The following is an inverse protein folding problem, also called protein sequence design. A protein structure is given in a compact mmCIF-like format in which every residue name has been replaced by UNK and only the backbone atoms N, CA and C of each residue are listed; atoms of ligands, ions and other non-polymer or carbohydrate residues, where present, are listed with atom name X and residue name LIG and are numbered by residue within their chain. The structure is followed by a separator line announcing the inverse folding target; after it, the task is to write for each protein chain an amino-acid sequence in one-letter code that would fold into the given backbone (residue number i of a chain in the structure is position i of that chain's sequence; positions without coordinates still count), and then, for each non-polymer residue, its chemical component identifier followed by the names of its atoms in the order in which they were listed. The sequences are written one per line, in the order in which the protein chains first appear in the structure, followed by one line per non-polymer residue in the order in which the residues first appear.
data_IF_496870316580
#
_entry.id   IF_496870316580
#
_cell.length_a   1.000
_cell.length_b   1.000
_cell.length_c   1.000
_cell.angle_alpha   90.00
_cell.angle_beta   90.00
_cell.angle_gamma   90.00
#
_symmetry.space_group_name_H-M   'P 1'
#
loop_
_entity.id
_entity.type
_entity.pdbx_description
1 polymer ?
#
# COMPACT_ATOMS: atom_id res chain seq x y z
N UNK A 1 -15.88 5.57 18.78
CA UNK A 1 -16.23 4.50 17.82
C UNK A 1 -16.20 3.18 18.29
N UNK A 2 -16.58 1.98 17.35
CA UNK A 2 -16.70 0.92 17.72
C UNK A 2 -14.69 0.57 16.71
N UNK A 3 -14.06 0.13 18.21
CA UNK A 3 -12.84 -0.04 17.92
C UNK A 3 -12.84 -1.23 16.43
N UNK A 4 -11.93 -1.11 15.50
CA UNK A 4 -12.30 -2.01 14.04
C UNK A 4 -11.23 -2.53 14.52
N UNK A 5 -11.05 -3.88 14.28
CA UNK A 5 -9.51 -5.02 14.34
C UNK A 5 -8.44 -4.54 13.74
N UNK A 6 -7.45 -4.35 14.12
CA UNK A 6 -6.17 -3.91 13.18
C UNK A 6 -5.53 -5.42 13.33
N UNK A 7 -4.31 -5.68 12.41
CA UNK A 7 -3.64 -6.76 12.42
C UNK A 7 -2.55 -6.43 13.88
N UNK A 8 -1.83 -5.61 14.02
CA UNK A 8 -1.67 -5.64 15.23
C UNK A 8 -2.60 -5.68 16.54
N UNK A 9 -3.82 -5.80 16.39
CA UNK A 9 -4.43 -6.54 17.72
C UNK A 9 -4.68 -7.69 17.54
N UNK A 10 -4.35 -8.17 16.07
CA UNK A 10 -4.26 -9.94 15.92
C UNK A 10 -2.83 -10.03 16.48
N UNK A 11 -1.97 -9.63 16.55
CA UNK A 11 -0.66 -10.21 16.70
C UNK A 11 0.12 -10.45 15.73
N UNK A 12 0.22 -9.56 14.33
CA UNK A 12 0.49 -10.16 13.29
C UNK A 12 0.61 -9.17 12.54
N UNK A 13 1.40 -8.14 13.40
CA UNK A 13 1.82 -6.54 12.60
C UNK A 13 1.99 -5.91 11.58
N UNK A 14 1.81 -5.17 10.50
CA UNK A 14 2.48 -4.47 9.23
C UNK A 14 2.38 -3.17 9.65
N UNK A 15 4.11 -3.02 9.54
CA UNK A 15 4.32 -1.43 9.84
C UNK A 15 3.54 -0.31 8.61
N UNK A 16 3.39 -0.78 7.77
CA UNK A 16 2.75 -0.10 6.65
C UNK A 16 1.09 0.04 6.44
N UNK A 17 0.54 -1.22 6.78
CA UNK A 17 -0.61 -1.26 6.96
C UNK A 17 -1.10 -1.19 9.17
N UNK A 18 -2.00 -0.24 9.26
CA UNK A 18 -2.61 -0.06 10.31
C UNK A 18 -3.76 0.57 10.76
N UNK A 19 -4.30 0.53 9.37
CA UNK A 19 -5.73 0.37 9.17
C UNK A 19 -6.29 -1.23 9.58
N UNK A 20 -7.69 -1.04 9.23
CA UNK A 20 -8.64 -2.13 9.56
C UNK A 20 -8.46 -3.78 8.91
N UNK A 21 -8.66 -4.81 9.97
CA UNK A 21 -8.88 -5.72 8.84
C UNK A 21 -9.51 -6.05 7.29
N UNK A 22 -10.64 -5.66 8.02
CA UNK A 22 -12.02 -5.78 6.52
C UNK A 22 -11.41 -4.87 5.81
N UNK A 23 -10.75 -3.96 5.73
CA UNK A 23 -10.59 -3.47 4.65
C UNK A 23 -9.10 -3.87 3.71
N UNK A 24 -8.86 -5.37 4.50
CA UNK A 24 -7.54 -6.01 3.36
C UNK A 24 -8.44 -7.37 2.84
N UNK A 25 -8.41 -7.16 1.13
CA UNK A 25 -8.53 -7.91 0.72
C UNK A 25 -8.31 -9.45 0.39
N UNK A 26 -6.54 -9.58 0.93
CA UNK A 26 -6.30 -10.12 0.49
C UNK A 26 -5.92 -10.99 1.96
N UNK A 27 -6.27 -11.13 2.84
CA UNK A 27 -6.41 -11.62 4.09
C UNK A 27 -7.29 -12.53 4.36
N UNK A 28 -7.21 -13.71 4.46
CA UNK A 28 -7.88 -14.96 4.54
C UNK A 28 -8.39 -15.85 6.02
N UNK A 29 -7.60 -15.09 6.68
CA UNK A 29 -7.84 -15.65 8.20
C UNK A 29 -6.95 -17.14 8.05
N UNK A 30 -7.45 -18.36 8.76
CA UNK A 30 -6.82 -19.42 8.55
C UNK A 30 -7.00 -20.36 7.01
N UNK A 31 -5.99 -20.90 6.94
CA UNK A 31 -5.07 -21.48 5.82
C UNK A 31 -4.21 -22.30 5.50
N UNK A 32 -3.90 -23.13 4.80
CA UNK A 32 -2.61 -24.12 3.93
C UNK A 32 -1.84 -23.44 3.27
N UNK A 33 -0.78 -23.04 3.84
CA UNK A 33 0.50 -21.93 3.11
C UNK A 33 0.98 -23.16 2.10
N UNK A 34 1.24 -22.29 1.21
CA UNK A 34 1.59 -22.61 -0.37
C UNK A 34 3.83 -22.19 -0.19
N UNK A 35 3.94 -22.06 0.40
CA UNK A 35 5.14 -21.67 0.99
C UNK A 35 5.51 -23.00 1.98
N UNK A 36 5.13 -22.80 3.07
CA UNK A 36 6.32 -23.98 4.05
C UNK A 36 4.79 -25.05 4.19
N UNK A 37 3.62 -25.57 3.35
CA UNK A 37 3.25 -25.95 3.49
C UNK A 37 2.34 -26.63 5.10
N UNK A 38 2.19 -25.48 5.87
CA UNK A 38 1.87 -25.88 7.28
C UNK A 38 0.45 -24.89 7.25
N UNK A 39 -0.62 -25.03 7.74
CA UNK A 39 -1.35 -25.05 8.44
C UNK A 39 -1.32 -23.46 9.28
N UNK A 40 -1.98 -22.72 9.30
CA UNK A 40 -2.08 -21.06 10.31
C UNK A 40 -3.55 -20.57 10.27
N UNK A 41 -3.33 -19.68 11.47
CA UNK A 41 -4.24 -18.72 11.32
C UNK A 41 -4.41 -17.53 10.91
N UNK A 42 -3.49 -17.18 10.06
CA UNK A 42 -3.42 -16.28 9.38
C UNK A 42 -2.64 -16.03 7.91
N UNK A 43 -3.19 -16.38 6.52
CA UNK A 43 -2.84 -16.42 5.22
C UNK A 43 -3.26 -14.78 4.72
N UNK A 44 -2.67 -14.96 3.92
CA UNK A 44 -3.14 -13.71 2.89
C UNK A 44 -2.98 -14.33 1.73
N UNK A 45 -4.13 -14.26 0.24
CA UNK A 45 -4.19 -14.48 -0.95
C UNK A 45 -3.02 -14.16 -1.74
N UNK A 46 -2.04 -14.39 -2.27
CA UNK A 46 -1.35 -14.10 -3.70
C UNK A 46 -2.28 -13.67 -4.75
N UNK A 47 -2.08 -12.48 -5.48
CA UNK A 47 -2.99 -12.49 -6.51
C UNK A 47 -1.91 -12.80 -7.74
N UNK A 48 -2.27 -11.89 -9.03
CA UNK A 48 -1.47 -11.82 -10.27
C UNK A 48 -0.54 -10.77 -9.82
N UNK A 49 0.69 -10.72 -10.21
CA UNK A 49 1.81 -9.86 -9.77
C UNK A 49 2.61 -10.35 -8.47
N UNK A 50 1.51 -11.22 -7.65
CA UNK A 50 3.04 -11.80 -6.28
C UNK A 50 3.84 -13.00 -6.76
N UNK A 51 4.69 -12.96 -6.07
CA UNK A 51 5.71 -13.90 -6.40
C UNK A 51 6.03 -14.85 -5.15
N UNK A 52 6.03 -15.90 -5.65
CA UNK A 52 6.76 -17.13 -4.63
C UNK A 52 8.09 -17.27 -4.43
N UNK A 53 8.91 -17.64 -3.56
CA UNK A 53 9.74 -18.29 -3.42
C UNK A 53 10.32 -19.43 -2.02
N UNK A 54 10.82 -20.44 -2.76
CA UNK A 54 10.34 -21.70 -1.50
C UNK A 54 12.36 -21.57 -1.07
N UNK A 55 13.20 -20.62 -1.49
CA UNK A 55 14.53 -20.45 -1.24
C UNK A 55 14.71 -19.51 -0.71
N UNK A 56 15.57 -18.57 -0.15
CA UNK A 56 16.03 -17.38 0.40
C UNK A 56 17.56 -17.27 -0.71
N UNK A 57 18.00 -18.32 -0.61
CA UNK A 57 19.44 -18.23 -1.55
C UNK A 57 18.81 -18.80 -2.99
N UNK A 58 17.77 -18.88 -3.51
CA UNK A 58 17.47 -18.82 -4.43
C UNK A 58 16.61 -17.61 -5.55
N UNK A 59 17.22 -16.82 -6.52
CA UNK A 59 16.40 -16.39 -7.35
C UNK A 59 15.47 -16.10 -7.88
N UNK A 60 14.76 -17.40 -8.28
CA UNK A 60 14.15 -18.01 -8.70
C UNK A 60 12.41 -17.69 -8.06
N UNK A 61 11.90 -16.78 -8.67
CA UNK A 61 10.41 -16.21 -7.94
C UNK A 61 9.64 -17.52 -8.89
N UNK A 62 8.57 -17.75 -8.20
CA UNK A 62 7.51 -18.35 -8.63
C UNK A 62 6.49 -17.41 -8.77
N UNK A 63 5.45 -16.78 -10.04
CA UNK A 63 4.57 -15.74 -10.07
C UNK A 63 3.76 -16.80 -10.22
N UNK A 64 3.13 -16.45 -9.01
CA UNK A 64 1.89 -16.79 -8.76
C UNK A 64 0.09 -17.14 -9.70
N UNK A 65 0.48 -16.21 -10.70
CA UNK A 65 -0.22 -16.38 -11.97
C UNK A 65 -1.57 -16.57 -11.39
N UNK A 66 -2.52 -17.09 -12.79
CA UNK A 66 -4.20 -17.29 -12.44
C UNK A 66 -4.80 -18.10 -11.32
N UNK A 67 -3.31 -18.54 -10.59
CA UNK A 67 -4.33 -19.34 -9.36
C UNK A 67 -3.54 -18.86 -8.32
N UNK A 68 -5.19 -18.93 -6.97
CA UNK A 68 -5.07 -18.63 -6.20
C UNK A 68 -3.77 -19.02 -4.80
N UNK A 69 -2.88 -18.66 -4.56
CA UNK A 69 -1.88 -18.99 -3.63
C UNK A 69 -2.23 -18.12 -2.35
N UNK A 70 -2.09 -19.31 -1.30
CA UNK A 70 -1.82 -18.84 0.22
C UNK A 70 -0.19 -18.79 0.96
N UNK A 71 -0.37 -17.26 1.48
CA UNK A 71 1.28 -17.51 2.10
C UNK A 71 0.57 -16.76 3.41
N UNK A 72 1.54 -17.98 4.74
CA UNK A 72 0.65 -17.41 5.79
C UNK A 72 1.59 -16.04 6.22
N UNK A 73 1.46 -15.69 7.22
CA UNK A 73 2.48 -14.43 7.67
C UNK A 73 3.49 -14.20 7.98
N UNK A 74 4.11 -15.69 8.56
CA UNK A 74 5.90 -15.50 8.68
C UNK A 74 6.37 -15.82 7.86
N UNK A 75 6.07 -16.73 6.61
CA UNK A 75 6.73 -16.86 5.35
C UNK A 75 6.65 -15.63 4.46
N UNK A 76 5.45 -14.68 4.25
CA UNK A 76 5.60 -13.78 4.42
C UNK A 76 6.28 -12.06 4.56
N UNK A 77 6.71 -12.47 6.07
CA UNK A 77 7.44 -11.58 6.56
C UNK A 77 8.66 -12.04 6.17
N UNK A 78 8.83 -13.16 6.31
CA UNK A 78 10.39 -13.20 5.82
C UNK A 78 11.03 -13.18 4.48
N UNK A 79 10.10 -13.16 4.09
CA UNK A 79 9.99 -12.74 2.28
C UNK A 79 10.38 -13.85 1.47
N UNK A 80 9.22 -14.72 1.78
CA UNK A 80 9.67 -15.66 1.00
C UNK A 80 8.41 -15.57 0.00
N UNK A 81 7.47 -14.26 0.29
CA UNK A 81 6.59 -14.15 -0.81
C UNK A 81 6.71 -12.68 -1.16
N UNK A 82 6.44 -11.98 -1.97
CA UNK A 82 6.46 -10.76 -2.46
C UNK A 82 4.67 -10.41 -2.89
N UNK A 83 4.57 -9.25 -3.10
CA UNK A 83 3.51 -8.33 -2.97
C UNK A 83 3.33 -7.27 -3.83
N UNK A 84 3.56 -7.15 -5.09
CA UNK A 84 3.56 -5.95 -6.09
C UNK A 84 2.27 -4.90 -5.49
N UNK A 85 2.67 -3.53 -4.92
CA UNK A 85 2.13 -2.95 -4.87
C UNK A 85 2.29 -1.47 -5.86
N UNK A 86 1.49 -0.34 -6.01
CA UNK A 86 1.31 0.96 -6.28
C UNK A 86 1.16 1.77 -5.48
N UNK A 87 2.72 3.09 -6.04
CA UNK A 87 2.64 3.73 -5.29
C UNK A 87 2.61 5.44 -6.26
N UNK A 88 2.53 6.31 -5.28
CA UNK A 88 2.39 7.67 -5.84
C UNK A 88 3.68 8.09 -6.82
N UNK A 89 4.91 7.04 -6.96
CA UNK A 89 6.17 6.79 -7.92
C UNK A 89 6.19 6.09 -8.74
N UNK A 90 5.15 5.57 -9.09
CA UNK A 90 4.86 4.01 -9.39
C UNK A 90 5.21 2.68 -8.80
N UNK A 91 4.96 1.57 -9.50
CA UNK A 91 4.71 0.29 -9.30
C UNK A 91 6.04 -0.16 -8.46
N UNK A 92 5.61 -0.82 -6.92
CA UNK A 92 7.08 -1.79 -6.46
C UNK A 92 6.64 -3.17 -6.69
N UNK A 93 7.70 -4.23 -6.98
CA UNK A 93 7.60 -5.60 -6.99
C UNK A 93 8.77 -6.18 -6.13
N UNK A 94 9.31 -7.27 -6.03
CA UNK A 94 10.09 -8.14 -5.71
C UNK A 94 11.75 -7.67 -7.42
N UNK A 95 11.19 -7.19 -8.29
CA UNK A 95 12.19 -6.78 -8.93
C UNK A 95 13.13 -5.45 -8.58
N UNK A 96 12.23 -4.43 -7.82
CA UNK A 96 12.93 -3.38 -7.80
C UNK A 96 13.55 -3.37 -6.18
N UNK A 97 13.15 -4.52 -5.53
CA UNK A 97 13.83 -4.53 -4.45
C UNK A 97 15.50 -4.74 -4.77
N UNK A 98 15.62 -5.19 -5.77
CA UNK A 98 17.10 -5.25 -5.80
C UNK A 98 17.86 -3.85 -6.42
N UNK A 99 16.65 -2.70 -7.66
CA UNK A 99 17.22 -1.63 -7.93
C UNK A 99 17.42 -0.75 -7.01
N UNK A 100 16.71 -0.74 -6.15
CA UNK A 100 16.51 0.27 -5.28
C UNK A 100 15.49 1.43 -5.72
N UNK A 101 15.11 1.25 -6.41
CA UNK A 101 13.96 2.53 -7.31
C UNK A 101 12.43 1.75 -7.76
N UNK A 102 11.39 2.55 -8.14
CA UNK A 102 10.16 2.36 -8.55
C UNK A 102 10.33 1.75 -10.00
N UNK A 103 9.40 0.76 -10.72
CA UNK A 103 9.04 0.56 -12.11
C UNK A 103 9.13 2.18 -12.41
N UNK A 104 8.60 3.22 -11.64
CA UNK A 104 8.21 4.50 -12.64
C UNK A 104 7.11 4.92 -12.79
N UNK A 105 7.05 5.93 -13.59
CA UNK A 105 5.35 6.91 -14.13
C UNK A 105 5.97 7.28 -15.31
N UNK A 106 5.14 6.71 -16.68
CA UNK A 106 5.23 7.68 -17.43
C UNK A 106 4.85 9.69 -17.92
N UNK A 107 5.94 10.15 -18.05
CA UNK A 107 5.79 11.67 -18.05
C UNK A 107 6.79 12.16 -17.61
N UNK A 108 6.50 13.64 -16.52
CA UNK A 108 7.85 14.54 -16.15
C UNK A 108 7.52 14.03 -14.59
N UNK A 109 8.47 14.37 -14.16
CA UNK A 109 8.91 14.17 -12.43
C UNK A 109 7.68 14.66 -11.74
N UNK A 110 6.59 14.24 -11.22
CA UNK A 110 5.76 14.38 -10.27
C UNK A 110 6.01 15.24 -9.33
N UNK A 111 4.81 16.03 -9.09
CA UNK A 111 5.10 17.27 -8.19
C UNK A 111 5.47 16.66 -6.90
N UNK A 112 4.83 15.65 -6.57
CA UNK A 112 5.39 14.63 -4.95
C UNK A 112 6.81 14.76 -4.99
N UNK A 113 7.10 13.91 -6.10
CA UNK A 113 8.55 13.94 -5.88
C UNK A 113 9.45 15.08 -6.37
N UNK A 114 9.38 15.60 -6.50
CA UNK A 114 9.68 17.35 -6.70
C UNK A 114 9.38 17.92 -5.35
N UNK A 115 8.27 18.11 -4.53
CA UNK A 115 8.05 18.36 -3.08
C UNK A 115 8.74 17.77 -2.05
N UNK A 116 8.93 16.19 -2.05
CA UNK A 116 9.68 15.32 -1.11
C UNK A 116 10.91 15.53 -1.25
N UNK A 117 11.70 15.56 -2.95
CA UNK A 117 12.85 15.66 -2.91
C UNK A 117 13.91 14.49 -3.27
N UNK A 118 12.27 13.59 -4.05
CA UNK A 118 13.05 12.03 -4.86
C UNK A 118 13.63 12.59 -5.61
N UNK A 119 14.80 11.61 -5.62
CA UNK A 119 15.89 11.19 -6.81
C UNK A 119 15.08 10.58 -7.73
N UNK A 120 14.59 11.54 -8.74
CA UNK A 120 14.30 10.36 -10.50
C UNK A 120 15.51 10.25 -11.41
N UNK A 121 15.14 8.92 -12.20
CA UNK A 121 15.69 8.84 -13.04
C UNK A 121 15.76 9.18 -14.13
N UNK A 122 17.01 9.54 -15.19
CA UNK A 122 16.23 9.78 -16.93
C UNK A 122 15.22 8.92 -17.08
N UNK A 123 14.47 9.51 -18.09
CA UNK A 123 13.25 9.08 -18.87
C UNK A 123 13.68 7.84 -19.66
N UNK A 124 13.47 6.48 -19.33
CA UNK A 124 13.53 5.20 -20.37
C UNK A 124 13.46 5.72 -22.09
N UNK A 125 13.21 5.25 -22.67
CA UNK A 125 12.97 4.88 -24.05
C UNK A 125 11.10 4.98 -24.40
N UNK A 126 10.42 4.87 -23.81
CA UNK A 126 8.73 5.23 -23.40
C UNK A 126 8.33 6.37 -22.60
N UNK A 127 9.74 7.11 -22.16
CA UNK A 127 9.34 8.11 -21.27
C UNK A 127 9.08 7.81 -19.77
N UNK A 128 9.05 6.94 -19.44
CA UNK A 128 9.06 6.64 -18.35
C UNK A 128 10.08 6.92 -17.06
N UNK A 129 10.13 7.14 -15.99
CA UNK A 129 11.03 7.75 -15.06
C UNK A 129 10.81 6.88 -13.91
N UNK A 130 12.28 6.01 -13.23
CA UNK A 130 11.93 5.58 -12.10
C UNK A 130 12.11 6.59 -11.15
N UNK A 131 11.86 6.16 -9.48
CA UNK A 131 12.24 7.18 -8.73
C UNK A 131 13.14 6.44 -7.38
N UNK A 132 13.89 7.03 -7.13
CA UNK A 132 14.77 5.84 -6.14
C UNK A 132 14.37 6.33 -4.27
N UNK A 133 13.71 4.99 -3.96
CA UNK A 133 13.24 4.54 -2.53
C UNK A 133 13.95 3.79 -1.66
N UNK A 134 14.24 4.09 -0.46
CA UNK A 134 15.07 3.57 1.26
C UNK A 134 14.51 2.08 0.38
N UNK A 135 15.91 1.39 -0.04
CA UNK A 135 15.46 -0.35 -0.71
C UNK A 135 14.35 -0.93 0.49
N UNK A 136 14.53 -0.77 1.96
CA UNK A 136 14.04 -0.57 2.86
C UNK A 136 12.45 -0.91 3.12
N UNK A 137 12.39 0.36 2.70
CA UNK A 137 10.90 0.55 2.27
C UNK A 137 10.52 0.08 1.19
N UNK A 138 11.03 -0.02 0.20
CA UNK A 138 10.31 -1.16 -0.92
C UNK A 138 10.47 -2.81 -0.22
N UNK A 139 11.45 -3.31 0.46
CA UNK A 139 11.32 -4.96 0.79
C UNK A 139 9.81 -4.57 2.27
N UNK A 140 9.73 -3.69 2.59
CA UNK A 140 8.57 -3.55 3.71
C UNK A 140 6.99 -3.56 3.12
N UNK A 141 7.41 -2.72 1.69
CA UNK A 141 6.17 -2.57 1.17
C UNK A 141 5.67 -3.91 0.58
N UNK A 142 6.51 -4.71 0.14
CA UNK A 142 6.98 -5.84 -0.95
C UNK A 142 5.95 -7.01 0.17
N UNK A 143 5.98 -6.88 1.73
CA UNK A 143 5.73 -7.99 2.64
C UNK A 143 4.65 -7.06 2.90
N UNK A 144 3.92 -5.99 2.65
CA UNK A 144 2.85 -5.74 3.20
C UNK A 144 1.15 -6.07 2.12
N UNK A 145 0.52 -6.00 2.50
CA UNK A 145 -0.85 -7.05 1.87
C UNK A 145 -1.95 -5.20 1.44
N UNK A 146 -2.20 -5.05 0.28
CA UNK A 146 -3.02 -4.26 -0.31
C UNK A 146 -4.31 -4.20 0.28
N UNK A 147 -4.63 -3.04 0.77
CA UNK A 147 -5.96 -2.60 0.85
C UNK A 147 -6.99 -2.43 -0.24
N UNK A 148 -8.30 -2.59 0.10
CA UNK A 148 -9.43 -3.04 -0.88
C UNK A 148 -9.24 -1.62 -1.76
N UNK A 149 -9.40 -0.94 -3.30
CA UNK A 149 -9.91 0.03 -3.58
C UNK A 149 -10.04 0.08 -4.78
N UNK A 150 -11.05 0.43 -5.53
CA UNK A 150 -11.85 0.48 -7.16
C UNK A 150 -11.02 0.87 -8.25
N UNK A 151 -9.80 2.09 -8.13
CA UNK A 151 -8.97 2.46 -8.78
C UNK A 151 -7.80 2.02 -8.96
N UNK A 152 -7.34 0.52 -8.40
CA UNK A 152 -5.94 0.34 -7.75
C UNK A 152 -5.64 1.39 -6.69
N UNK A 153 -4.55 0.64 -5.60
CA UNK A 153 -4.24 0.99 -4.63
C UNK A 153 -2.91 2.32 -4.97
N UNK A 154 -2.67 3.46 -4.29
CA UNK A 154 -1.67 4.55 -4.73
C UNK A 154 -1.30 4.75 -2.89
N UNK A 155 -0.34 3.99 -2.53
CA UNK A 155 0.90 4.28 -1.15
C UNK A 155 1.33 5.83 -1.47
N UNK A 156 0.99 6.62 -0.20
CA UNK A 156 1.60 7.53 0.33
C UNK A 156 3.11 7.80 0.17
N UNK A 157 3.60 8.70 -0.28
CA UNK A 157 5.41 8.98 0.29
C UNK A 157 5.04 10.32 1.00
N UNK A 158 6.08 10.61 1.90
CA UNK A 158 6.27 11.71 3.03
C UNK A 158 7.49 11.67 3.31
N UNK A 159 8.11 12.81 3.70
CA UNK A 159 9.47 12.33 4.44
C UNK A 159 10.39 11.70 4.04
N UNK A 160 10.86 11.38 2.97
CA UNK A 160 11.12 10.34 1.94
C UNK A 160 11.04 8.59 2.68
N UNK A 161 9.99 8.67 2.79
CA UNK A 161 9.48 7.36 3.21
C UNK A 161 8.03 6.92 3.02
N UNK A 162 7.73 5.57 2.40
CA UNK A 162 6.27 5.50 2.53
C UNK A 162 5.36 5.61 3.64
N UNK A 163 4.33 5.96 3.84
CA UNK A 163 3.50 6.20 4.83
C UNK A 163 2.46 4.58 5.02
N UNK A 164 2.30 4.43 6.38
CA UNK A 164 1.51 3.34 6.84
C UNK A 164 -0.12 3.88 6.04
N UNK A 165 -0.77 2.92 5.97
CA UNK A 165 -2.08 3.11 5.39
C UNK A 165 -3.04 3.15 6.54
N UNK A 166 -3.80 3.90 7.41
CA UNK A 166 -4.35 3.88 8.48
C UNK A 166 -6.32 3.96 8.08
N UNK A 167 -6.71 3.22 7.17
CA UNK A 167 -7.80 2.89 7.07
C UNK A 167 -8.91 4.00 5.51
N UNK A 168 -9.90 3.60 5.75
CA UNK A 168 -10.95 4.83 5.06
C UNK A 168 -11.65 5.66 6.16
N UNK A 169 -11.66 7.21 5.37
CA UNK A 169 -12.18 7.98 6.12
C UNK A 169 -13.56 8.87 5.73
N UNK A 170 -14.31 9.06 6.28
CA UNK A 170 -16.41 8.98 5.69
C UNK A 170 -15.75 10.70 6.30
N UNK A 171 -17.06 11.61 5.66
CA UNK A 171 -17.16 12.86 6.75
C UNK A 171 -17.18 12.96 7.66
N UNK A 172 -17.71 11.35 8.36
CA UNK A 172 -17.66 11.71 10.03
C UNK A 172 -16.39 11.80 10.39
N UNK A 173 -15.59 10.98 9.95
CA UNK A 173 -13.81 10.60 10.78
C UNK A 173 -13.43 12.35 10.29
N UNK A 174 -13.43 12.71 9.43
CA UNK A 174 -12.77 13.93 9.04
C UNK A 174 -13.99 15.45 10.20
N UNK A 175 -15.19 14.90 10.34
CA UNK A 175 -15.52 16.01 11.29
C UNK A 175 -15.18 15.98 12.94
N UNK A 176 -14.85 14.52 13.01
CA UNK A 176 -14.57 14.30 14.68
C UNK A 176 -12.98 14.26 14.72
N UNK A 177 -12.37 14.74 13.49
CA UNK A 177 -11.05 14.94 13.02
C UNK A 177 -10.26 16.47 13.68
N UNK A 178 -11.13 17.33 12.81
CA UNK A 178 -10.83 18.78 12.63
C UNK A 178 -12.47 19.30 13.30
N UNK A 179 -13.37 19.11 13.40
CA UNK A 179 -14.65 20.27 13.64
C UNK A 179 -15.11 20.85 12.40
N UNK A 180 -14.35 20.80 11.52
CA UNK A 180 -14.42 21.17 10.37
C UNK A 180 -13.64 20.25 9.09
N UNK A 181 -14.82 19.03 8.74
CA UNK A 181 -13.98 18.20 8.40
C UNK A 181 -13.96 18.07 6.96
N UNK A 182 -15.10 19.52 6.07
CA UNK A 182 -15.02 19.74 4.54
C UNK A 182 -13.49 20.25 4.35
N UNK A 183 -13.23 21.54 5.15
CA UNK A 183 -12.01 22.12 5.13
C UNK A 183 -10.91 21.24 4.99
N UNK A 184 -10.87 19.98 6.33
CA UNK A 184 -9.47 19.50 6.34
C UNK A 184 -9.57 18.33 5.01
N UNK A 185 -10.76 17.85 4.67
CA UNK A 185 -10.47 17.13 3.19
C UNK A 185 -9.99 17.82 2.04
N UNK A 186 -10.14 18.85 2.37
CA UNK A 186 -10.14 19.83 1.08
C UNK A 186 -8.63 20.17 0.93
N UNK A 187 -8.03 20.23 2.30
CA UNK A 187 -6.77 19.86 2.66
C UNK A 187 -5.79 19.09 2.55
N UNK A 188 -6.22 18.16 3.18
CA UNK A 188 -5.12 16.86 3.17
C UNK A 188 -5.55 15.83 2.01
N UNK A 189 -6.77 15.87 1.45
CA UNK A 189 -6.96 14.65 0.39
C UNK A 189 -6.39 15.37 -1.07
N UNK A 190 -5.82 14.84 -1.85
CA UNK A 190 -5.27 14.92 -3.08
C UNK A 190 -6.40 15.36 -4.08
N UNK A 191 -6.24 16.12 -4.94
CA UNK A 191 -7.06 16.93 -6.01
C UNK A 191 -8.95 16.33 -5.22
N UNK A 192 -8.94 17.03 -4.30
CA UNK A 192 -10.27 16.87 -3.57
C UNK A 192 -10.94 17.77 -3.75
N UNK A 193 -12.11 18.06 -4.28
CA UNK A 193 -13.10 19.24 -4.43
C UNK A 193 -14.33 18.89 -3.95
N UNK A 194 -15.31 19.97 -3.50
CA UNK A 194 -16.53 19.75 -3.17
C UNK A 194 -17.69 18.68 -3.21
N UNK A 195 -17.44 18.70 -4.71
CA UNK A 195 -18.32 17.81 -5.22
C UNK A 195 -18.30 15.82 -4.22
N UNK A 196 -16.56 15.58 -4.14
CA UNK A 196 -15.89 14.72 -3.83
C UNK A 196 -16.57 14.27 -2.30
N UNK A 197 -16.46 15.55 -1.37
CA UNK A 197 -16.51 15.73 0.31
C UNK A 197 -18.67 15.05 0.23
N UNK A 198 -18.96 15.89 -0.41
CA UNK A 198 -20.87 15.91 -0.36
C UNK A 198 -21.01 14.30 -0.98
N UNK A 199 -19.93 13.69 -1.91
CA UNK A 199 -20.52 12.12 -1.94
C UNK A 199 -19.35 11.60 -1.56
N UNK A 200 -18.99 11.82 0.03
CA UNK A 200 -17.95 10.48 0.39
C UNK A 200 -18.77 9.82 1.93
N UNK A 201 -18.55 8.54 1.93
CA UNK A 201 -18.72 7.78 2.44
C UNK A 201 -20.50 6.95 1.54
N UNK A 202 -20.22 7.51 0.67
CA UNK A 202 -21.32 6.94 -0.82
C UNK A 202 -20.29 6.34 -1.80
N UNK A 203 -20.75 7.39 -2.93
CA UNK A 203 -20.36 6.87 -3.98
C UNK A 203 -18.64 6.98 -3.80
N UNK A 204 -18.20 7.51 -2.89
CA UNK A 204 -16.76 8.33 -3.30
C UNK A 204 -16.40 7.33 -1.47
N UNK A 205 -15.17 6.98 -2.03
CA UNK A 205 -14.04 6.39 -0.70
C UNK A 205 -12.88 7.29 -0.37
N UNK A 206 -12.57 7.39 0.47
CA UNK A 206 -11.30 8.39 0.98
C UNK A 206 -10.35 7.42 1.64
N UNK A 207 -9.00 7.32 1.22
CA UNK A 207 -8.02 5.99 2.10
C UNK A 207 -6.79 7.25 2.70
N UNK A 208 -6.74 6.62 3.88
CA UNK A 208 -6.11 7.52 4.55
C UNK A 208 -4.73 7.05 4.94
N UNK A 209 -3.16 8.11 5.06
CA UNK A 209 -2.36 7.66 5.38
C UNK A 209 -1.69 8.76 6.36
N UNK A 210 -0.90 8.56 7.20
CA UNK A 210 -0.09 9.17 8.09
C UNK A 210 1.29 9.07 7.93
N UNK A 211 1.94 10.11 8.34
CA UNK A 211 3.89 9.85 7.98
C UNK A 211 4.43 9.47 9.34
N UNK A 212 5.11 8.94 9.72
CA UNK A 212 5.96 8.55 10.90
C UNK A 212 6.66 9.42 11.45
N UNK A 213 7.23 10.31 10.30
CA UNK A 213 8.39 11.18 10.77
C UNK A 213 7.90 12.19 11.28
N UNK A 214 6.71 12.92 10.59
CA UNK A 214 6.23 14.28 10.74
C UNK A 214 4.38 13.99 11.20
N UNK A 215 4.32 13.12 11.55
CA UNK A 215 2.65 12.61 11.20
C UNK A 215 1.82 13.35 10.98
N UNK A 216 2.04 14.27 9.77
CA UNK A 216 1.18 14.79 8.63
C UNK A 216 0.62 13.76 7.99
N UNK A 217 -0.67 14.32 7.98
CA UNK A 217 -2.12 13.57 7.23
C UNK A 217 -1.94 13.73 5.71
N UNK A 218 -1.85 12.32 4.62
CA UNK A 218 -2.33 12.58 3.24
C UNK A 218 -3.66 11.40 3.05
N UNK A 219 -4.38 12.15 1.70
CA UNK A 219 -5.02 10.55 1.70
C UNK A 219 -5.58 10.66 -0.08
N UNK A 220 -6.03 9.74 -0.75
CA UNK A 220 -6.70 10.11 -1.79
C UNK A 220 -8.02 9.20 -1.88
N UNK A 221 -8.63 9.59 -3.27
CA UNK A 221 -9.89 8.58 -3.44
C UNK A 221 -10.00 8.47 -4.33
N UNK A 222 -11.15 7.51 -4.73
CA UNK A 222 -12.04 7.11 -5.90
C UNK A 222 -13.18 6.77 -5.70
N UNK A 223 -13.78 6.82 -6.82
CA UNK A 223 -15.43 6.59 -7.37
C UNK A 223 -15.66 5.40 -6.99
N UNK A 224 -16.86 4.82 -6.54
CA UNK A 224 -17.46 2.99 -6.52
C UNK A 224 -17.88 3.47 -8.48
#
# INVERSE_FOLDING_TARGET
MPHKQTFQDLGIPFPLYQGPVECCPQYKGRGTCDVCKQQADHCFNLSIGCGIRYSLDNENWIDTSDDEKLCCYKCLRQGYASITNDTELGMVSDEQIAQGATHGLPGPITESAIEQGVEAGPPNNDGWRSYKIDPKDILELTRTPNYATWQGERWRYHCGRIMPYIGEWTQKEFNEFSGDGQKAFLSIVDNSHKYAWDSLGGQVICYMHHCQVCGQLRGYWDCD
#
